data_IF_889222365538
#
_entry.id   IF_889222365538
#
_cell.length_a   1.000
_cell.length_b   1.000
_cell.length_c   1.000
_cell.angle_alpha   90.00
_cell.angle_beta   90.00
_cell.angle_gamma   90.00
#
_symmetry.space_group_name_H-M   'P 1'
#
loop_
_entity.id
_entity.type
_entity.pdbx_description
1 polymer ?
#
# COMPACT_ATOMS: atom_id res chain seq x y z
N UNK A 1 23.17 11.74 24.16
CA UNK A 1 22.55 12.18 24.78
C UNK A 1 21.19 12.73 23.96
N UNK A 2 20.10 11.72 24.40
CA UNK A 2 19.10 12.42 23.70
C UNK A 2 18.33 13.51 23.57
N UNK A 3 18.05 14.12 22.35
CA UNK A 3 17.97 15.22 21.83
C UNK A 3 16.86 15.85 22.77
N UNK A 4 16.86 16.65 23.34
CA UNK A 4 15.95 17.97 23.95
C UNK A 4 14.93 18.66 23.32
N UNK A 5 14.94 18.60 22.23
CA UNK A 5 14.56 19.15 20.66
C UNK A 5 12.87 18.01 20.64
N UNK A 6 13.53 16.68 20.98
CA UNK A 6 12.01 15.89 20.77
C UNK A 6 11.17 16.11 21.92
N UNK A 7 11.43 16.63 22.85
CA UNK A 7 10.22 16.70 24.06
C UNK A 7 9.81 18.25 23.82
N UNK A 8 10.20 18.87 23.32
CA UNK A 8 9.87 20.27 23.35
C UNK A 8 8.38 20.93 22.41
N UNK A 9 8.90 19.47 21.34
CA UNK A 9 8.10 19.37 20.22
C UNK A 9 6.44 18.59 20.46
N UNK A 10 6.82 17.47 21.55
CA UNK A 10 5.28 17.19 22.07
C UNK A 10 5.16 17.57 22.91
N UNK A 11 5.35 19.13 23.82
CA UNK A 11 4.80 19.65 24.96
C UNK A 11 4.15 20.95 23.92
N UNK A 12 4.40 21.23 22.91
CA UNK A 12 3.34 22.27 22.06
C UNK A 12 2.51 21.71 21.09
N UNK A 13 2.34 20.25 21.39
CA UNK A 13 1.03 19.86 20.57
C UNK A 13 -0.25 19.95 21.41
N UNK A 14 -1.00 20.91 21.05
CA UNK A 14 -2.42 20.68 20.98
C UNK A 14 -3.25 19.62 21.92
N UNK A 15 -3.68 19.54 22.90
CA UNK A 15 -4.01 18.20 23.48
C UNK A 15 -4.61 17.61 22.31
N UNK A 16 -3.87 16.65 22.28
CA UNK A 16 -4.84 15.81 21.08
C UNK A 16 -6.05 15.17 21.46
N UNK A 17 -6.65 15.84 20.75
CA UNK A 17 -8.57 15.32 20.30
C UNK A 17 -8.42 14.01 19.79
N UNK A 18 -7.82 12.98 20.33
CA UNK A 18 -8.17 11.88 20.25
C UNK A 18 -9.63 11.94 21.07
N UNK A 19 -10.71 11.46 20.09
CA UNK A 19 -11.80 11.19 20.92
C UNK A 19 -11.26 9.27 21.28
N UNK A 20 -11.70 8.96 22.23
CA UNK A 20 -11.07 7.75 23.28
C UNK A 20 -11.65 6.70 22.49
N UNK A 21 -12.92 6.48 21.62
CA UNK A 21 -13.60 5.75 20.88
C UNK A 21 -13.66 5.88 19.53
N UNK A 22 -12.58 6.54 18.98
CA UNK A 22 -12.21 6.35 17.29
C UNK A 22 -11.15 5.56 17.05
N UNK A 23 -11.28 4.76 16.01
CA UNK A 23 -10.15 3.52 15.45
C UNK A 23 -9.23 4.63 14.38
N UNK A 24 -7.95 4.57 14.79
CA UNK A 24 -6.69 5.32 13.60
C UNK A 24 -6.17 3.86 13.41
N UNK A 25 -5.62 4.09 11.97
CA UNK A 25 -4.78 3.55 11.37
C UNK A 25 -3.12 4.84 10.98
N UNK A 26 -2.39 3.36 11.92
CA UNK A 26 -0.76 4.08 11.64
C UNK A 26 -0.12 4.05 10.44
N UNK A 27 0.88 4.64 9.95
CA UNK A 27 1.61 3.70 8.81
C UNK A 27 3.16 4.25 9.58
N UNK A 28 4.08 3.03 9.58
CA UNK A 28 5.31 3.59 9.68
C UNK A 28 6.02 3.40 8.40
N UNK A 29 7.12 3.95 7.89
CA UNK A 29 7.89 4.03 6.50
C UNK A 29 9.00 4.93 6.91
N UNK A 30 10.05 4.75 5.76
CA UNK A 30 11.23 5.47 6.17
C UNK A 30 11.92 6.57 5.28
N UNK A 31 11.70 7.67 5.59
CA UNK A 31 12.35 9.00 5.17
C UNK A 31 13.27 8.85 4.62
N UNK A 32 13.81 9.20 2.96
CA UNK A 32 15.44 9.35 2.89
C UNK A 32 15.27 10.84 2.54
N UNK A 33 16.09 11.97 2.76
CA UNK A 33 16.65 13.36 2.73
C UNK A 33 17.30 13.34 1.45
N UNK A 34 16.62 12.42 0.49
CA UNK A 34 17.66 12.72 -0.52
C UNK A 34 16.59 13.51 -1.38
N UNK A 35 17.06 14.87 -1.71
CA UNK A 35 16.82 15.88 -2.66
C UNK A 35 17.26 15.41 -4.05
N UNK A 36 16.85 15.31 -4.98
CA UNK A 36 16.58 14.83 -6.40
C UNK A 36 17.65 15.86 -6.88
N UNK A 37 18.89 16.13 -6.76
CA UNK A 37 20.59 16.47 -7.59
C UNK A 37 20.91 15.13 -8.61
N UNK A 38 20.72 14.86 -9.89
CA UNK A 38 21.55 14.10 -10.24
C UNK A 38 22.24 14.39 -10.79
N UNK A 39 22.87 15.75 -10.92
CA UNK A 39 24.08 16.17 -11.33
C UNK A 39 24.26 17.38 -9.60
N UNK A 40 25.52 16.66 -9.10
CA UNK A 40 26.34 17.35 -8.35
C UNK A 40 26.98 18.97 -8.67
N UNK A 41 26.54 19.80 -8.35
CA UNK A 41 26.81 21.09 -8.94
C UNK A 41 27.93 21.60 -7.44
N UNK A 42 27.96 20.83 -6.69
CA UNK A 42 29.02 20.98 -5.02
C UNK A 42 30.13 19.83 -4.94
N UNK A 43 30.89 19.73 -4.62
CA UNK A 43 31.82 18.95 -4.18
C UNK A 43 31.62 18.37 -2.77
N UNK A 44 30.49 18.63 -2.47
CA UNK A 44 30.36 17.69 -1.17
C UNK A 44 29.36 16.67 -1.44
N UNK A 45 30.37 15.78 -0.52
CA UNK A 45 29.18 14.51 -0.11
C UNK A 45 28.25 14.79 0.96
N UNK A 46 26.60 14.59 0.23
CA UNK A 46 25.62 14.47 1.21
C UNK A 46 25.41 13.21 1.49
N UNK A 47 25.66 13.13 2.99
CA UNK A 47 25.53 12.02 3.85
C UNK A 47 23.82 12.03 3.60
N UNK A 48 22.96 10.67 3.00
CA UNK A 48 21.55 10.27 3.40
C UNK A 48 21.53 10.59 4.81
N UNK A 49 20.58 11.05 5.16
CA UNK A 49 20.07 10.89 6.75
C UNK A 49 19.05 10.06 6.42
N UNK A 50 18.31 9.19 7.39
CA UNK A 50 17.30 8.15 7.27
C UNK A 50 16.48 8.49 8.35
N UNK A 51 15.05 8.66 8.26
CA UNK A 51 14.52 8.62 9.51
C UNK A 51 13.09 8.00 9.40
N UNK A 52 12.90 7.63 10.67
CA UNK A 52 11.36 6.66 10.29
C UNK A 52 10.40 7.45 10.59
N UNK A 53 9.53 7.68 9.51
CA UNK A 53 8.05 8.56 9.73
C UNK A 53 7.10 7.51 10.41
N UNK A 54 6.04 8.20 11.05
CA UNK A 54 5.06 7.55 11.81
C UNK A 54 4.03 8.42 11.63
N UNK A 55 2.66 7.91 10.83
CA UNK A 55 1.69 9.07 10.73
C UNK A 55 0.10 8.11 11.29
N UNK A 56 -0.43 9.37 11.69
CA UNK A 56 -1.73 8.35 12.16
C UNK A 56 -3.40 9.09 11.46
N UNK A 57 -4.09 8.48 10.76
CA UNK A 57 -5.20 9.23 10.50
C UNK A 57 -6.11 8.36 11.05
N UNK A 58 -7.12 8.99 11.57
CA UNK A 58 -8.68 8.49 12.20
C UNK A 58 -9.42 7.79 10.60
N UNK A 59 -9.90 6.74 11.17
CA UNK A 59 -11.20 6.36 10.39
C UNK A 59 -12.58 7.21 10.93
N UNK A 60 -13.15 7.86 9.53
CA UNK A 60 -13.97 8.42 9.80
C UNK A 60 -15.54 7.50 10.63
N UNK A 61 -16.05 7.67 11.29
CA UNK A 61 -17.50 7.40 12.19
C UNK A 61 -17.07 6.06 12.83
N UNK A 62 -15.54 5.42 12.59
CA UNK A 62 -15.59 4.12 13.06
C UNK A 62 -15.24 4.19 14.62
N UNK A 63 -15.46 3.05 15.64
CA UNK A 63 -15.02 2.89 16.94
C UNK A 63 -13.89 2.15 16.77
N UNK A 64 -13.01 2.49 17.74
CA UNK A 64 -11.74 1.29 18.39
C UNK A 64 -12.47 -0.20 18.22
N UNK A 65 -11.81 -0.74 18.07
CA UNK A 65 -11.98 -2.41 18.34
C UNK A 65 -11.43 -3.17 19.38
N UNK A 66 -11.58 -3.88 19.96
CA UNK A 66 -10.68 -4.50 21.38
C UNK A 66 -10.10 -5.83 20.77
N UNK A 67 -8.92 -5.79 21.01
CA UNK A 67 -7.94 -6.92 21.17
C UNK A 67 -8.32 -8.60 20.92
N UNK A 68 -9.30 -8.34 22.04
CA UNK A 68 -10.12 -9.99 22.38
C UNK A 68 -11.55 -9.66 21.88
N UNK A 69 -12.40 -10.06 21.15
CA UNK A 69 -13.76 -10.20 20.91
C UNK A 69 -14.14 -11.51 21.34
N UNK A 70 -14.84 -11.75 22.20
CA UNK A 70 -15.46 -13.37 22.50
C UNK A 70 -14.61 -14.32 22.71
N UNK A 71 -13.38 -13.94 23.46
CA UNK A 71 -12.32 -14.83 23.98
C UNK A 71 -11.58 -14.85 22.64
N UNK A 72 -11.96 -14.57 21.23
CA UNK A 72 -10.88 -14.54 20.16
C UNK A 72 -10.32 -13.11 20.21
N UNK A 73 -8.57 -13.64 20.28
CA UNK A 73 -7.77 -12.26 19.81
C UNK A 73 -7.31 -11.80 18.56
N UNK A 74 -7.48 -10.70 17.83
CA UNK A 74 -7.31 -10.01 16.88
C UNK A 74 -5.94 -10.97 16.53
N UNK A 75 -5.12 -11.47 17.03
CA UNK A 75 -3.65 -12.23 16.22
C UNK A 75 -4.38 -13.21 16.15
N UNK A 76 -3.39 -14.05 15.37
CA UNK A 76 -3.71 -15.45 14.81
C UNK A 76 -2.56 -16.07 15.65
N UNK A 77 -2.93 -17.17 16.77
CA UNK A 77 -2.14 -17.71 17.20
C UNK A 77 -0.89 -18.69 16.54
N UNK A 78 -1.35 -19.07 15.38
CA UNK A 78 0.04 -19.57 13.88
C UNK A 78 0.21 -18.39 13.20
N UNK A 79 -0.15 -17.01 13.41
CA UNK A 79 0.43 -15.98 12.63
C UNK A 79 0.15 -16.15 10.67
N UNK A 80 0.61 -16.94 10.48
CA UNK A 80 -0.28 -17.78 8.94
C UNK A 80 -0.65 -19.29 8.82
N UNK A 81 -1.85 -19.15 8.48
CA UNK A 81 -2.03 -20.55 8.54
C UNK A 81 -2.38 -20.77 7.37
N UNK A 82 -1.76 -21.86 6.23
CA UNK A 82 -1.90 -22.39 4.91
C UNK A 82 -3.08 -23.41 5.35
N UNK A 83 -3.51 -23.86 5.90
CA UNK A 83 -4.50 -24.77 5.74
C UNK A 83 -6.02 -24.13 5.76
N UNK A 84 -5.89 -22.72 6.16
CA UNK A 84 -7.04 -22.00 6.33
C UNK A 84 -6.70 -21.15 4.84
N UNK A 85 -5.97 -20.76 4.18
CA UNK A 85 -5.78 -20.23 3.45
C UNK A 85 -6.46 -21.20 1.89
N UNK A 86 -5.75 -22.37 2.19
CA UNK A 86 -6.35 -23.06 1.46
C UNK A 86 -7.72 -23.55 1.54
N UNK A 87 -8.38 -23.55 2.48
CA UNK A 87 -9.27 -24.11 2.50
C UNK A 87 -10.37 -22.97 1.85
N UNK A 88 -10.26 -21.75 2.04
CA UNK A 88 -10.46 -20.54 1.42
C UNK A 88 -10.55 -20.61 -0.51
N UNK A 89 -8.90 -21.26 -0.62
CA UNK A 89 -8.82 -21.06 -1.96
C UNK A 89 -9.74 -22.23 -2.99
N UNK A 90 -10.11 -23.08 -1.80
CA UNK A 90 -10.29 -24.28 -2.75
C UNK A 90 -12.44 -24.35 -2.69
N UNK A 91 -12.62 -23.77 -1.16
CA UNK A 91 -14.53 -23.49 -0.78
C UNK A 91 -14.71 -22.31 -1.67
N UNK A 92 -14.22 -21.40 -1.65
CA UNK A 92 -15.04 -19.94 -2.47
C UNK A 92 -14.24 -18.97 -3.44
N UNK A 93 -12.88 -19.72 -4.17
CA UNK A 93 -12.32 -19.78 -5.47
C UNK A 93 -12.20 -20.11 -6.25
N UNK A 94 -12.76 -21.63 -6.26
CA UNK A 94 -13.02 -22.59 -7.37
C UNK A 94 -13.73 -22.17 -8.29
N UNK A 95 -13.71 -22.46 -9.74
CA UNK A 95 -14.18 -22.57 -11.17
C UNK A 95 -14.20 -20.46 -11.11
N UNK A 96 -13.70 -19.82 -10.01
CA UNK A 96 -13.29 -18.22 -9.93
C UNK A 96 -12.41 -18.11 -10.79
N UNK A 97 -11.17 -18.56 -10.13
CA UNK A 97 -9.96 -18.94 -10.49
C UNK A 97 -10.04 -18.98 -12.00
N UNK A 98 -10.91 -20.01 -12.72
CA UNK A 98 -10.52 -20.81 -13.62
C UNK A 98 -11.02 -20.11 -15.17
N UNK A 99 -11.95 -18.78 -14.84
CA UNK A 99 -12.14 -17.97 -15.51
C UNK A 99 -11.01 -16.51 -15.97
N UNK A 100 -10.90 -16.25 -17.16
CA UNK A 100 -10.10 -15.27 -17.64
C UNK A 100 -10.14 -13.97 -16.51
N UNK A 101 -9.33 -13.20 -15.72
CA UNK A 101 -9.72 -11.92 -14.84
C UNK A 101 -10.26 -10.85 -15.98
N UNK A 102 -10.37 -10.56 -17.04
CA UNK A 102 -10.79 -9.83 -17.79
C UNK A 102 -12.44 -10.01 -17.95
N UNK A 103 -12.55 -11.33 -18.10
CA UNK A 103 -14.07 -11.67 -18.19
C UNK A 103 -14.82 -11.76 -17.04
N UNK A 104 -13.79 -12.57 -15.69
CA UNK A 104 -14.22 -11.89 -14.21
C UNK A 104 -14.28 -10.04 -13.86
N UNK A 105 -13.73 -9.21 -14.55
CA UNK A 105 -14.20 -8.02 -14.49
C UNK A 105 -15.55 -7.77 -15.14
N UNK A 106 -15.15 -7.92 -15.90
CA UNK A 106 -16.91 -7.51 -16.76
C UNK A 106 -17.73 -8.15 -16.07
N UNK A 107 -17.75 -9.46 -15.29
CA UNK A 107 -19.07 -9.91 -14.61
C UNK A 107 -19.22 -9.04 -13.27
N UNK A 108 -18.58 -8.55 -13.03
CA UNK A 108 -18.30 -7.13 -11.74
C UNK A 108 -18.73 -6.09 -12.16
N UNK A 109 -18.74 -5.54 -13.76
CA UNK A 109 -19.66 -4.29 -14.03
C UNK A 109 -20.79 -4.50 -14.58
N UNK A 110 -20.95 -6.14 -15.30
CA UNK A 110 -22.34 -5.86 -15.30
C UNK A 110 -23.45 -6.71 -13.85
N UNK A 111 -22.71 -6.32 -12.80
CA UNK A 111 -23.30 -6.49 -11.18
C UNK A 111 -23.28 -5.06 -10.61
N UNK A 112 -22.88 -4.08 -11.40
CA UNK A 112 -23.14 -2.60 -11.32
C UNK A 112 -22.18 -2.34 -9.85
N UNK A 113 -21.27 -3.15 -9.67
CA UNK A 113 -19.94 -3.32 -8.65
C UNK A 113 -18.98 -2.17 -8.99
N UNK A 114 -18.47 -2.18 -10.08
CA UNK A 114 -17.48 -1.81 -10.79
C UNK A 114 -17.44 -0.75 -11.78
N UNK A 115 -17.47 0.80 -11.47
CA UNK A 115 -17.68 1.66 -12.42
C UNK A 115 -16.37 2.26 -12.81
N UNK A 116 -16.27 2.49 -14.18
CA UNK A 116 -14.98 2.56 -15.59
C UNK A 116 -15.18 3.95 -15.54
N UNK A 117 -15.00 5.25 -15.13
CA UNK A 117 -14.80 6.22 -15.57
C UNK A 117 -13.86 6.99 -16.50
N UNK A 118 -13.84 7.75 -17.75
CA UNK A 118 -12.96 8.27 -18.47
C UNK A 118 -11.97 9.52 -17.42
N UNK A 119 -12.45 10.37 -17.04
CA UNK A 119 -11.72 11.49 -15.87
C UNK A 119 -10.79 10.45 -14.93
N UNK A 120 -11.07 9.26 -14.24
CA UNK A 120 -10.35 8.54 -13.41
C UNK A 120 -9.31 7.96 -14.10
N UNK A 121 -9.08 7.86 -15.28
CA UNK A 121 -7.90 7.82 -16.06
C UNK A 121 -6.98 8.31 -16.20
N UNK A 122 -6.80 9.39 -16.17
CA UNK A 122 -5.69 10.50 -15.60
C UNK A 122 -5.19 10.28 -14.40
N UNK A 123 -6.03 9.96 -13.54
CA UNK A 123 -5.81 9.80 -12.02
C UNK A 123 -4.95 8.49 -11.59
N UNK A 124 -5.45 7.51 -12.51
CA UNK A 124 -4.84 6.00 -12.15
C UNK A 124 -3.46 6.14 -13.31
N UNK A 125 -3.30 6.62 -13.76
CA UNK A 125 -2.02 6.74 -14.48
C UNK A 125 -1.13 7.45 -13.48
N UNK A 126 -1.24 8.68 -12.57
CA UNK A 126 -0.87 9.47 -11.39
C UNK A 126 -0.67 9.36 -10.20
N UNK A 127 -1.28 8.09 -9.82
CA UNK A 127 -1.72 7.20 -8.83
C UNK A 127 -0.25 7.49 -7.75
N UNK A 128 0.60 7.43 -8.22
CA UNK A 128 1.95 7.25 -7.43
C UNK A 128 2.43 9.25 -7.71
N UNK A 129 1.64 9.60 -8.01
CA UNK A 129 2.16 11.54 -8.26
C UNK A 129 1.85 12.04 -6.82
N UNK A 130 2.51 12.56 -6.13
CA UNK A 130 2.55 13.38 -4.75
C UNK A 130 2.63 14.63 -4.88
N UNK A 131 2.48 15.17 -6.26
CA UNK A 131 3.14 16.60 -6.24
C UNK A 131 1.53 17.19 -5.64
N UNK A 132 1.49 18.48 -4.78
CA UNK A 132 0.70 19.19 -4.09
C UNK A 132 -0.54 20.02 -5.06
N UNK A 133 0.02 19.77 -6.14
CA UNK A 133 -0.77 20.45 -7.15
C UNK A 133 -1.88 19.57 -8.04
N UNK A 134 -2.00 18.36 -7.01
CA UNK A 134 -3.20 17.74 -7.74
C UNK A 134 -4.05 17.74 -6.46
N UNK A 135 -5.16 18.59 -6.70
CA UNK A 135 -6.54 18.52 -6.17
C UNK A 135 -6.78 17.17 -5.29
N UNK A 136 -6.64 16.92 -4.22
CA UNK A 136 -7.39 15.86 -3.31
C UNK A 136 -8.68 15.79 -3.70
N UNK A 137 -9.05 15.04 -5.05
CA UNK A 137 -10.34 15.20 -5.38
C UNK A 137 -11.26 13.91 -5.28
N UNK A 138 -10.50 12.89 -4.13
CA UNK A 138 -11.06 12.29 -3.19
C UNK A 138 -10.92 11.88 -1.92
N UNK A 139 -11.56 11.38 -1.38
CA UNK A 139 -11.67 11.38 0.21
C UNK A 139 -10.77 10.40 0.90
N UNK A 140 -10.46 9.11 -0.09
CA UNK A 140 -9.59 8.51 0.30
C UNK A 140 -7.68 9.28 0.31
N UNK A 141 -7.99 10.05 -0.15
CA UNK A 141 -6.69 11.11 -0.41
C UNK A 141 -6.58 12.20 0.67
N UNK A 142 -7.34 12.81 1.56
CA UNK A 142 -7.65 13.47 2.25
C UNK A 142 -6.40 13.66 2.92
N UNK A 143 -5.68 14.45 3.38
CA UNK A 143 -4.80 14.59 4.28
C UNK A 143 -5.04 15.82 5.91
N UNK A 144 -6.37 15.88 5.58
CA UNK A 144 -7.31 16.73 6.79
C UNK A 144 -7.45 15.56 7.58
N UNK A 145 -7.22 15.56 9.25
CA UNK A 145 -7.08 14.93 10.16
C UNK A 145 -5.69 14.31 10.44
N UNK A 146 -4.76 14.01 9.18
CA UNK A 146 -3.76 13.37 9.48
C UNK A 146 -2.95 14.50 10.79
N UNK A 147 -2.21 12.96 11.08
CA UNK A 147 -0.94 13.34 12.54
C UNK A 147 0.10 12.62 12.27
N UNK A 148 1.21 13.61 12.40
CA UNK A 148 2.46 13.01 11.95
C UNK A 148 2.84 12.90 14.03
N UNK A 149 2.97 11.55 14.03
CA UNK A 149 2.76 10.81 15.35
C UNK A 149 4.23 10.43 15.78
N UNK A 150 5.28 10.69 14.98
CA UNK A 150 6.92 10.06 15.46
C UNK A 150 7.77 10.47 14.22
N UNK A 151 8.73 11.32 13.92
CA UNK A 151 9.93 11.40 13.18
C UNK A 151 11.00 11.85 13.47
N UNK A 152 11.70 10.68 13.66
CA UNK A 152 13.40 10.79 14.03
C UNK A 152 14.02 9.69 13.46
N UNK A 153 15.42 10.64 13.79
CA UNK A 153 16.80 9.94 12.74
C UNK A 153 16.82 8.41 12.95
N UNK A 154 16.75 7.61 12.53
CA UNK A 154 16.63 6.20 12.76
C UNK A 154 16.47 5.56 11.42
N UNK A 155 16.94 3.84 11.15
CA UNK A 155 16.48 2.94 9.95
C UNK A 155 15.40 2.76 10.34
N UNK A 156 14.70 1.71 9.52
CA UNK A 156 13.99 0.57 9.60
C UNK A 156 14.47 -0.64 8.50
N UNK A 157 15.75 -1.23 9.56
CA UNK A 157 16.26 -2.29 8.70
C UNK A 157 16.19 -3.52 10.01
N UNK A 158 15.76 -3.13 10.96
CA UNK A 158 15.57 -4.67 11.73
C UNK A 158 14.22 -5.01 13.13
N UNK A 159 13.80 -5.67 13.76
CA UNK A 159 13.11 -5.68 14.31
C UNK A 159 13.37 -4.93 15.23
N UNK A 160 14.03 -4.04 15.84
CA UNK A 160 14.67 -3.15 17.14
C UNK A 160 14.41 -1.94 16.73
N UNK A 161 14.71 -1.39 15.31
CA UNK A 161 13.79 -0.66 14.55
C UNK A 161 12.82 -0.13 14.54
N UNK A 162 11.76 -1.26 14.38
CA UNK A 162 10.79 -0.96 14.10
C UNK A 162 9.64 -1.43 15.76
N UNK A 163 10.48 -1.99 16.31
CA UNK A 163 9.89 -1.52 18.23
C UNK A 163 10.68 -0.24 18.55
N UNK A 164 11.24 0.62 18.20
CA UNK A 164 11.58 2.08 18.51
C UNK A 164 10.45 2.78 17.66
N UNK A 165 10.30 2.54 16.54
CA UNK A 165 9.58 3.70 15.52
C UNK A 165 8.20 3.40 16.47
N UNK A 166 7.64 1.98 16.82
CA UNK A 166 6.28 1.64 17.43
C UNK A 166 6.07 2.83 18.90
N UNK A 167 7.48 2.29 19.49
CA UNK A 167 7.74 3.09 20.86
C UNK A 167 7.38 4.55 20.66
N UNK A 168 7.61 5.17 19.87
CA UNK A 168 7.17 6.63 19.81
C UNK A 168 5.20 6.79 19.35
N UNK A 169 5.16 6.28 18.51
CA UNK A 169 3.73 5.96 18.49
C UNK A 169 3.01 5.50 19.84
N UNK A 170 3.65 5.14 20.45
CA UNK A 170 3.02 4.32 21.81
C UNK A 170 3.10 5.98 22.87
N UNK A 171 4.09 6.76 22.95
CA UNK A 171 4.23 7.83 23.88
C UNK A 171 3.61 8.97 23.64
N UNK A 172 3.13 9.00 22.30
CA UNK A 172 2.00 10.19 22.09
C UNK A 172 0.94 9.57 23.00
N UNK A 173 0.77 8.27 22.54
CA UNK A 173 -0.85 7.76 22.69
C UNK A 173 -1.05 7.29 24.17
N UNK A 174 -0.22 7.13 24.59
CA UNK A 174 -0.25 7.06 26.37
C UNK A 174 -0.84 7.99 27.05
N UNK A 175 -0.57 8.94 26.43
CA UNK A 175 -1.29 10.44 27.18
C UNK A 175 -2.89 10.34 27.43
N UNK A 176 -3.42 9.30 26.28
CA UNK A 176 -4.96 9.41 25.62
C UNK A 176 -5.50 8.07 26.45
N UNK A 177 -4.53 7.36 26.59
CA UNK A 177 -5.35 5.87 26.79
C UNK A 177 -5.84 5.17 25.92
N UNK A 178 -5.91 5.39 24.51
CA UNK A 178 -6.99 5.15 23.24
C UNK A 178 -6.28 3.58 22.51
N UNK A 179 -5.13 3.42 23.27
CA UNK A 179 -4.99 2.01 22.47
C UNK A 179 -5.05 0.80 23.63
N UNK A 180 -5.17 1.53 25.32
CA UNK A 180 -5.70 0.55 26.08
C UNK A 180 -7.01 -0.81 25.62
N UNK A 181 -6.41 -1.61 25.37
CA UNK A 181 -7.11 -3.17 24.77
C UNK A 181 -7.42 -3.06 23.52
N UNK A 182 -7.17 -2.08 22.64
CA UNK A 182 -7.94 -1.63 21.77
C UNK A 182 -6.72 -1.85 20.06
N UNK A 183 -7.03 -2.74 18.65
CA UNK A 183 -6.12 -2.52 17.70
C UNK A 183 -6.30 -1.13 17.51
N UNK A 184 -4.45 -1.75 16.73
CA UNK A 184 -4.02 -0.25 16.27
C UNK A 184 -3.18 -0.82 15.05
N UNK A 185 -4.63 -0.73 13.53
CA UNK A 185 -4.01 -1.08 12.60
C UNK A 185 -2.21 -0.41 11.83
N UNK A 186 -1.69 -1.34 11.62
CA UNK A 186 -0.64 -0.67 11.37
C UNK A 186 -0.55 -1.29 9.54
N UNK A 187 -0.51 0.29 8.59
CA UNK A 187 -0.27 -0.40 7.46
C UNK A 187 1.18 -0.18 6.96
N UNK A 188 2.37 -0.84 6.91
CA UNK A 188 3.60 -1.17 6.34
C UNK A 188 4.06 -2.18 4.79
N UNK A 189 5.04 -1.10 4.16
CA UNK A 189 5.19 -2.35 3.23
C UNK A 189 5.87 -3.56 3.36
N UNK A 190 6.87 -3.73 2.75
CA UNK A 190 8.35 -5.01 3.11
C UNK A 190 9.18 -3.98 3.21
N UNK A 191 10.45 -4.38 4.62
CA UNK A 191 10.21 -5.20 5.28
C UNK A 191 8.92 -5.08 6.79
N UNK A 192 8.46 -4.15 6.55
CA UNK A 192 8.01 -3.45 8.30
C UNK A 192 6.85 -4.63 8.27
N UNK A 193 5.66 -5.05 7.51
CA UNK A 193 4.93 -6.30 7.93
C UNK A 193 5.95 -7.37 8.36
N UNK A 194 7.42 -7.76 8.02
CA UNK A 194 7.81 -8.55 8.51
C UNK A 194 8.36 -8.39 9.89
N UNK A 195 8.92 -7.59 10.00
CA UNK A 195 9.27 -7.05 11.45
C UNK A 195 8.67 -6.97 12.77
N UNK A 196 7.35 -6.00 12.23
CA UNK A 196 6.17 -5.96 12.50
C UNK A 196 5.23 -7.21 13.56
N UNK A 197 5.88 -7.96 12.37
CA UNK A 197 5.47 -9.30 12.78
C UNK A 197 5.89 -10.19 13.88
N UNK A 198 7.33 -10.10 12.82
CA UNK A 198 8.22 -10.81 13.65
C UNK A 198 8.42 -10.75 15.38
N UNK A 199 8.02 -9.30 15.58
CA UNK A 199 8.14 -8.36 16.97
C UNK A 199 6.98 -9.20 17.81
N UNK A 200 5.98 -9.01 17.15
CA UNK A 200 4.51 -9.99 18.12
C UNK A 200 4.48 -11.44 18.18
N UNK A 201 5.21 -12.09 17.57
CA UNK A 201 5.19 -13.88 17.41
C UNK A 201 6.66 -14.29 18.46
N UNK A 202 7.70 -12.99 18.81
CA UNK A 202 8.62 -13.23 19.89
C UNK A 202 8.17 -14.31 20.77
N UNK A 203 9.13 -14.61 21.79
CA UNK A 203 8.88 -15.07 23.07
C UNK A 203 9.45 -14.91 24.33
N UNK A 204 9.79 -14.07 25.36
CA UNK A 204 7.86 -13.54 24.88
C UNK A 204 8.10 -12.14 24.09
N UNK A 205 6.93 -11.79 23.31
CA UNK A 205 7.20 -10.85 22.99
C UNK A 205 7.44 -9.04 23.54
N UNK A 206 8.23 -8.42 22.85
CA UNK A 206 8.34 -6.82 23.10
C UNK A 206 6.89 -6.14 24.46
N UNK A 207 6.96 -5.44 25.29
CA UNK A 207 5.89 -4.60 25.75
C UNK A 207 5.18 -3.43 24.74
N UNK A 208 4.15 -3.94 25.18
CA UNK A 208 3.11 -2.92 24.66
C UNK A 208 2.85 -3.11 23.23
N UNK A 209 3.87 -3.90 22.60
CA UNK A 209 3.13 -3.54 20.95
C UNK A 209 2.12 -4.73 20.42
N UNK A 210 1.45 -5.54 21.35
CA UNK A 210 0.47 -6.34 21.05
C UNK A 210 -0.99 -5.21 20.28
N UNK A 211 -1.65 -3.71 20.52
CA UNK A 211 -2.04 -3.58 19.94
C UNK A 211 -2.05 -3.37 18.24
N UNK A 212 -0.65 -3.48 18.17
CA UNK A 212 -0.06 -2.89 16.43
C UNK A 212 -0.60 -4.21 15.76
N UNK A 213 -1.16 -4.01 14.66
CA UNK A 213 -2.08 -5.02 13.64
C UNK A 213 -1.28 -4.88 12.11
N UNK A 214 -0.01 -5.67 12.02
CA UNK A 214 0.26 -5.07 10.51
C UNK A 214 -0.34 -5.42 9.42
N UNK A 215 -0.98 -4.25 8.57
CA UNK A 215 -1.78 -4.54 6.98
C UNK A 215 -0.85 -4.60 6.25
N UNK A 216 -1.77 -4.98 4.84
CA UNK A 216 -0.80 -5.09 3.90
C UNK A 216 -0.26 -3.58 3.11
N UNK A 217 0.63 -3.58 2.91
CA UNK A 217 0.63 -2.05 2.23
C UNK A 217 0.90 -2.45 0.53
N UNK A 218 -0.60 -1.60 0.16
CA UNK A 218 -1.50 -1.85 -1.00
C UNK A 218 -0.65 -0.77 -1.99
N UNK A 219 -0.59 0.28 -1.69
CA UNK A 219 -0.22 0.85 -2.70
C UNK A 219 1.42 0.57 -3.24
N UNK A 220 2.12 0.21 -2.48
CA UNK A 220 3.08 -0.61 -2.18
C UNK A 220 2.97 -2.14 -3.92
N UNK A 221 2.21 -2.59 -3.10
CA UNK A 221 1.72 -4.24 -4.28
C UNK A 221 1.53 -3.85 -5.31
N UNK A 222 0.70 -2.72 -5.60
CA UNK A 222 0.43 -2.25 -7.02
C UNK A 222 1.74 -2.01 -7.61
N UNK A 223 2.70 -1.03 -6.94
CA UNK A 223 3.67 -0.35 -7.26
C UNK A 223 4.26 -1.38 -8.16
N UNK A 224 4.81 -2.51 -7.18
CA UNK A 224 5.59 -3.19 -7.33
C UNK A 224 5.32 -4.54 -8.73
N UNK A 225 4.02 -4.87 -8.32
CA UNK A 225 3.47 -5.86 -9.42
C UNK A 225 3.63 -5.19 -10.74
N UNK A 226 2.97 -4.46 -10.98
CA UNK A 226 2.98 -3.28 -12.46
C UNK A 226 4.56 -3.17 -12.54
N UNK A 227 5.74 -2.70 -11.72
CA UNK A 227 7.03 -3.02 -12.43
C UNK A 227 7.37 -4.04 -12.66
N UNK A 228 6.87 -5.08 -12.24
CA UNK A 228 7.48 -6.38 -12.26
C UNK A 228 7.00 -7.42 -13.54
N UNK A 229 5.56 -7.18 -13.66
CA UNK A 229 4.96 -7.92 -15.08
C UNK A 229 5.64 -6.40 -16.10
N UNK A 230 5.73 -5.47 -16.05
CA UNK A 230 6.78 -4.78 -17.17
C UNK A 230 8.43 -5.02 -17.39
N UNK A 231 8.52 -5.62 -16.35
CA UNK A 231 10.16 -6.49 -16.70
C UNK A 231 10.29 -7.65 -16.98
N UNK A 232 9.51 -8.55 -16.66
CA UNK A 232 9.32 -10.15 -17.05
C UNK A 232 8.68 -9.97 -18.26
N UNK A 233 8.06 -9.13 -19.02
CA UNK A 233 6.89 -9.16 -20.33
C UNK A 233 7.90 -7.42 -21.08
N UNK A 234 9.15 -7.19 -20.47
CA UNK A 234 9.73 -6.30 -21.49
C UNK A 234 9.75 -6.09 -23.23
N UNK A 235 10.01 -7.30 -23.61
CA UNK A 235 10.29 -7.86 -25.03
C UNK A 235 8.78 -7.56 -25.66
N UNK A 236 8.05 -7.88 -25.12
CA UNK A 236 6.45 -7.31 -25.42
C UNK A 236 6.12 -5.90 -25.24
N UNK A 237 6.42 -5.68 -24.30
CA UNK A 237 6.18 -4.24 -23.87
C UNK A 237 7.07 -3.14 -24.77
N UNK A 238 8.46 -3.42 -24.70
CA UNK A 238 9.18 -2.61 -26.04
C UNK A 238 8.94 -2.54 -27.50
N UNK A 239 8.22 -3.76 -28.16
CA UNK A 239 7.79 -3.61 -29.57
C UNK A 239 6.51 -2.92 -29.26
N UNK A 240 5.57 -3.17 -28.17
CA UNK A 240 4.07 -2.19 -28.37
C UNK A 240 4.93 -0.73 -28.20
N UNK A 241 5.64 -0.38 -27.38
CA UNK A 241 6.08 1.02 -26.81
C UNK A 241 6.57 1.68 -28.44
N UNK A 242 7.91 0.64 -29.19
CA UNK A 242 8.14 1.14 -30.33
C UNK A 242 6.95 1.45 -31.87
N UNK A 243 6.17 0.31 -31.66
CA UNK A 243 5.21 0.74 -32.78
C UNK A 243 3.94 1.85 -32.35
N UNK A 244 3.69 2.07 -31.15
CA UNK A 244 2.80 3.59 -30.70
C UNK A 244 3.71 4.70 -30.70
N UNK A 245 4.99 4.74 -30.68
CA UNK A 245 5.91 5.83 -30.11
C UNK A 245 7.18 5.98 -31.19
N UNK A 246 6.99 5.54 -32.00
CA UNK A 246 7.86 5.23 -33.23
C UNK A 246 9.31 4.48 -32.59
N UNK A 247 9.55 4.14 -33.87
CA UNK A 247 11.41 3.18 -33.63
C UNK A 247 12.56 4.38 -33.03
N UNK A 248 12.47 5.86 -33.56
CA UNK A 248 13.14 6.48 -33.22
C UNK A 248 13.13 7.16 -31.56
N UNK A 249 12.20 6.40 -30.46
CA UNK A 249 12.77 6.73 -29.25
C UNK A 249 12.98 5.44 -28.53
N UNK A 250 14.00 5.94 -27.59
CA UNK A 250 13.99 5.14 -26.60
C UNK A 250 13.56 4.80 -25.27
N UNK A 251 12.88 2.96 -25.54
CA UNK A 251 12.58 2.83 -24.17
C UNK A 251 13.11 2.52 -22.55
N UNK A 252 13.69 2.67 -22.04
CA UNK A 252 14.74 2.49 -20.61
C UNK A 252 14.45 1.05 -20.22
N UNK A 253 15.79 0.22 -20.07
CA UNK A 253 15.01 -1.00 -19.16
C UNK A 253 14.27 -1.07 -17.80
N UNK A 254 14.47 -0.04 -17.54
CA UNK A 254 13.92 0.78 -16.09
C UNK A 254 13.12 1.92 -16.12
N UNK A 255 12.26 2.05 -16.83
CA UNK A 255 11.46 3.24 -17.16
C UNK A 255 10.95 3.90 -15.85
N UNK A 256 10.40 5.08 -15.82
CA UNK A 256 9.74 5.90 -15.03
C UNK A 256 8.31 5.49 -14.86
N UNK A 257 7.62 5.39 -13.41
CA UNK A 257 6.33 4.74 -12.93
C UNK A 257 5.43 5.18 -14.49
N UNK A 258 4.94 6.64 -13.97
CA UNK A 258 4.12 6.67 -15.02
C UNK A 258 4.40 6.07 -16.68
N UNK A 259 5.05 6.21 -17.00
CA UNK A 259 5.53 5.32 -18.35
C UNK A 259 5.27 3.96 -18.53
N UNK A 260 5.35 2.88 -17.09
CA UNK A 260 4.97 1.78 -17.16
C UNK A 260 3.68 1.77 -16.67
N UNK A 261 2.85 2.82 -15.96
CA UNK A 261 1.44 2.85 -15.86
C UNK A 261 0.99 3.05 -17.42
N UNK A 262 1.57 4.05 -18.19
CA UNK A 262 0.80 4.19 -19.52
C UNK A 262 1.16 3.16 -20.28
N UNK A 263 2.37 2.63 -20.50
CA UNK A 263 2.16 1.20 -21.61
C UNK A 263 1.24 0.26 -21.09
N UNK A 264 1.16 -0.26 -19.86
CA UNK A 264 0.14 -1.37 -19.50
C UNK A 264 -1.21 -0.71 -19.89
N UNK A 265 -1.53 0.60 -19.58
CA UNK A 265 -3.08 0.62 -19.89
C UNK A 265 -3.24 1.06 -21.70
N UNK A 266 -2.33 1.40 -21.87
CA UNK A 266 -2.55 1.05 -24.13
C UNK A 266 -2.24 -0.47 -24.06
N UNK A 267 -2.11 -1.00 -23.36
CA UNK A 267 -1.88 -2.81 -23.08
C UNK A 267 -3.27 -3.08 -23.39
N UNK A 268 -3.67 -2.90 -21.97
CA UNK A 268 -5.15 -2.95 -21.43
C UNK A 268 -6.10 -2.58 -22.52
N UNK A 269 -6.35 -1.16 -23.12
CA UNK A 269 -7.30 -0.78 -23.94
C UNK A 269 -6.95 -0.99 -25.64
N UNK A 270 -5.55 -1.47 -25.74
CA UNK A 270 -5.64 -2.28 -27.43
C UNK A 270 -6.46 -3.31 -27.24
N UNK A 271 -6.32 -4.31 -26.17
CA UNK A 271 -6.07 -5.67 -26.28
C UNK A 271 -7.92 -5.68 -26.21
N UNK A 272 -8.48 -4.61 -25.00
CA UNK A 272 -10.38 -4.80 -25.18
C UNK A 272 -10.98 -4.89 -26.71
N UNK A 273 -10.26 -3.66 -27.83
CA UNK A 273 -10.44 -3.61 -29.27
C UNK A 273 -10.45 -4.97 -30.19
N UNK A 274 -9.14 -5.43 -30.22
CA UNK A 274 -8.64 -6.79 -30.85
C UNK A 274 -9.05 -8.25 -30.48
N UNK A 275 -9.37 -8.49 -28.78
CA UNK A 275 -9.66 -9.94 -28.51
C UNK A 275 -10.69 -9.96 -29.14
N UNK A 276 -11.66 -10.15 -29.40
CA UNK A 276 -12.52 -11.07 -30.48
C UNK A 276 -11.75 -11.83 -31.67
N UNK A 277 -11.47 -10.33 -32.23
CA UNK A 277 -10.66 -11.28 -33.88
C UNK A 277 -9.49 -11.99 -33.26
N UNK A 278 -8.88 -11.79 -32.26
CA UNK A 278 -7.68 -12.71 -32.15
C UNK A 278 -8.22 -14.40 -31.47
N UNK A 279 -9.25 -13.67 -30.80
CA UNK A 279 -9.88 -15.57 -29.85
C UNK A 279 -10.37 -16.12 -31.28
N UNK A 280 -11.04 -15.66 -32.16
CA UNK A 280 -12.14 -16.02 -33.38
C UNK A 280 -10.66 -16.37 -34.10
N UNK A 281 -9.76 -15.81 -34.62
CA UNK A 281 -8.82 -16.78 -35.19
C UNK A 281 -7.74 -17.42 -34.81
N UNK A 282 -7.33 -17.52 -33.43
CA UNK A 282 -6.45 -18.25 -32.49
C UNK A 282 -7.36 -19.65 -32.02
N UNK A 283 -8.67 -19.45 -31.57
CA UNK A 283 -9.47 -20.24 -30.77
C UNK A 283 -9.02 -19.98 -29.11
N UNK A 284 -9.78 -20.35 -28.37
CA UNK A 284 -9.56 -19.94 -26.90
C UNK A 284 -9.24 -20.99 -26.42
N UNK A 285 -8.76 -22.66 -26.87
CA UNK A 285 -8.11 -23.69 -26.48
C UNK A 285 -7.05 -23.96 -27.23
N UNK A 286 -6.10 -22.75 -28.16
CA UNK A 286 -4.73 -22.96 -28.40
C UNK A 286 -4.15 -23.71 -27.62
N UNK A 287 -2.87 -24.05 -28.43
CA UNK A 287 -2.26 -24.87 -27.39
C UNK A 287 -0.84 -24.40 -27.57
N UNK A 288 -0.57 -23.42 -28.67
CA UNK A 288 0.94 -22.53 -28.26
C UNK A 288 1.36 -21.94 -27.34
N UNK A 289 2.56 -21.75 -26.95
CA UNK A 289 2.81 -21.61 -25.52
C UNK A 289 3.32 -19.66 -25.51
N UNK A 290 3.30 -19.39 -26.62
CA UNK A 290 3.60 -18.02 -26.98
C UNK A 290 2.39 -17.83 -27.09
N UNK A 291 1.29 -17.77 -28.00
CA UNK A 291 0.03 -17.33 -27.96
C UNK A 291 -0.74 -17.79 -26.14
N UNK A 292 -0.40 -18.91 -26.05
CA UNK A 292 -0.85 -18.93 -23.64
C UNK A 292 -0.52 -17.86 -23.03
N UNK A 293 0.54 -17.68 -23.36
CA UNK A 293 1.56 -16.59 -22.42
C UNK A 293 1.22 -14.90 -22.69
N UNK A 294 0.65 -14.55 -24.52
CA UNK A 294 0.23 -13.60 -24.17
C UNK A 294 -0.92 -13.53 -23.65
N UNK A 295 -2.03 -14.02 -24.06
CA UNK A 295 -3.54 -14.08 -23.23
C UNK A 295 -3.14 -14.05 -21.93
N UNK A 296 -2.67 -14.95 -21.46
CA UNK A 296 -2.21 -14.48 -19.90
C UNK A 296 -2.04 -13.39 -19.47
N UNK A 297 -0.98 -12.85 -20.39
CA UNK A 297 -0.49 -11.37 -20.02
C UNK A 297 -1.68 -10.35 -20.20
N UNK A 298 -2.63 -10.75 -20.82
CA UNK A 298 -3.36 -9.63 -21.72
C UNK A 298 -4.86 -9.75 -20.69
N UNK A 299 -4.68 -11.10 -20.51
CA UNK A 299 -6.17 -11.49 -19.68
C UNK A 299 -6.27 -11.52 -18.42
N UNK A 300 -5.16 -11.69 -17.72
CA UNK A 300 -4.79 -12.04 -16.70
C UNK A 300 -4.25 -10.96 -15.82
N UNK A 301 -2.83 -11.10 -15.69
CA UNK A 301 -1.96 -10.18 -15.39
C UNK A 301 -1.73 -8.70 -15.57
N UNK A 302 -2.06 -8.37 -16.53
CA UNK A 302 -2.01 -6.52 -16.70
C UNK A 302 -3.31 -6.19 -16.04
N UNK A 303 -4.49 -6.75 -16.61
CA UNK A 303 -5.69 -6.03 -15.68
C UNK A 303 -5.89 -6.40 -14.28
N UNK A 304 -5.15 -7.60 -13.79
CA UNK A 304 -5.38 -7.42 -12.07
C UNK A 304 -4.24 -6.51 -11.40
N UNK A 305 -2.78 -6.28 -11.99
CA UNK A 305 -2.24 -5.25 -11.60
C UNK A 305 -2.64 -3.88 -11.60
N UNK A 306 -3.58 -3.31 -12.54
CA UNK A 306 -3.98 -1.79 -12.85
C UNK A 306 -4.69 -1.96 -11.50
N UNK A 307 -6.32 -2.99 -11.77
CA UNK A 307 -7.35 -2.70 -11.01
C UNK A 307 -7.27 -2.55 -9.62
N UNK A 308 -6.21 -4.11 -9.05
CA UNK A 308 -6.08 -3.56 -7.10
C UNK A 308 -5.95 -2.31 -6.47
N UNK A 309 -4.94 -1.56 -6.82
CA UNK A 309 -5.87 -0.65 -6.08
C UNK A 309 -6.32 0.73 -7.51
N UNK A 310 -5.70 0.69 -8.06
CA UNK A 310 -6.74 2.17 -8.77
C UNK A 310 -8.20 1.93 -8.45
N UNK A 311 -8.64 0.76 -8.89
CA UNK A 311 -10.15 0.63 -9.25
C UNK A 311 -11.07 -0.11 -8.04
N UNK A 312 -9.97 -1.44 -6.98
CA UNK A 312 -10.76 -2.51 -6.44
C UNK A 312 -10.41 -1.62 -4.47
N UNK A 313 -9.46 -1.34 -4.54
CA UNK A 313 -9.31 -0.70 -3.41
C UNK A 313 -9.29 0.94 -2.78
N UNK A 314 -9.54 1.33 -3.46
CA UNK A 314 -9.62 2.73 -4.08
C UNK A 314 -11.30 2.80 -3.85
N UNK A 315 -12.03 2.24 -4.31
CA UNK A 315 -13.67 1.95 -4.26
C UNK A 315 -14.05 1.06 -3.31
N UNK A 316 -12.87 0.95 -2.41
CA UNK A 316 -13.91 -0.24 -1.12
C UNK A 316 -14.58 -1.38 -1.57
N UNK A 317 -13.97 -2.41 -2.71
CA UNK A 317 -14.78 -3.20 -3.54
C UNK A 317 -14.16 -4.27 -3.13
N UNK A 318 -14.52 -4.96 -1.45
CA UNK A 318 -13.39 -5.08 -0.73
C UNK A 318 -13.17 -7.12 -0.83
N UNK A 319 -14.63 -7.55 -1.44
CA UNK A 319 -14.48 -9.01 -1.93
C UNK A 319 -13.79 -9.43 -3.28
N UNK A 320 -14.05 -8.07 -4.38
CA UNK A 320 -13.01 -7.98 -5.66
C UNK A 320 -12.08 -8.35 -5.18
N UNK A 321 -11.51 -7.15 -4.40
CA UNK A 321 -9.99 -6.51 -3.80
C UNK A 321 -9.23 -7.70 -3.43
N UNK A 322 -10.41 -8.99 -2.16
CA UNK A 322 -9.47 -9.95 -1.94
C UNK A 322 -9.23 -10.85 -3.07
N UNK A 323 -9.97 -10.91 -4.29
CA UNK A 323 -10.02 -12.24 -4.63
C UNK A 323 -8.61 -11.36 -5.53
N UNK A 324 -8.21 -10.23 -6.08
CA UNK A 324 -7.54 -9.95 -6.88
C UNK A 324 -5.97 -10.01 -6.37
N UNK A 325 -6.13 -9.93 -5.07
CA UNK A 325 -4.46 -10.41 -4.02
C UNK A 325 -4.29 -11.53 -4.16
N UNK A 326 -5.34 -12.91 -4.24
CA UNK A 326 -5.06 -13.88 -5.08
C UNK A 326 -4.53 -13.98 -6.06
N UNK A 327 -5.46 -13.20 -7.23
CA UNK A 327 -4.65 -13.26 -8.55
C UNK A 327 -3.24 -12.44 -8.67
N UNK A 328 -2.72 -11.61 -8.21
CA UNK A 328 -1.56 -11.10 -7.64
C UNK A 328 -0.29 -12.05 -7.66
N UNK A 329 -0.69 -13.05 -6.70
CA UNK A 329 0.19 -13.56 -5.54
C UNK A 329 0.68 -14.92 -6.71
N UNK A 330 -0.60 -15.51 -7.41
CA UNK A 330 -0.60 -16.26 -8.56
C UNK A 330 1.16 -16.26 -9.12
N UNK A 331 1.22 -14.68 -9.52
CA UNK A 331 1.67 -14.45 -10.53
C UNK A 331 3.34 -14.39 -9.92
N UNK A 332 3.30 -13.70 -8.64
CA UNK A 332 4.44 -13.51 -8.08
C UNK A 332 5.26 -14.30 -7.63
N UNK A 333 4.23 -15.81 -7.36
CA UNK A 333 4.55 -16.87 -7.12
C UNK A 333 5.49 -17.80 -8.11
N UNK A 334 4.79 -17.92 -9.25
CA UNK A 334 5.59 -18.16 -10.66
C UNK A 334 6.58 -17.62 -10.81
N UNK A 335 6.92 -16.38 -10.35
CA UNK A 335 8.01 -15.45 -10.64
C UNK A 335 8.84 -15.41 -9.73
N UNK A 336 8.74 -16.24 -8.69
CA UNK A 336 9.67 -16.51 -7.26
C UNK A 336 10.15 -14.31 -6.87
N UNK A 337 9.08 -13.76 -6.69
CA UNK A 337 8.87 -12.54 -6.64
C UNK A 337 9.59 -12.28 -5.28
N UNK A 338 10.75 -11.95 -4.47
CA UNK A 338 10.79 -11.89 -2.99
C UNK A 338 9.84 -11.21 -2.55
N UNK A 339 9.66 -11.69 -1.38
CA UNK A 339 8.99 -10.72 -0.40
C UNK A 339 7.43 -11.12 -0.62
N UNK A 340 6.89 -10.71 -1.88
CA UNK A 340 5.41 -10.76 -2.77
C UNK A 340 5.12 -12.10 -2.54
N UNK A 341 5.98 -13.20 -2.66
CA UNK A 341 5.18 -14.42 -2.75
C UNK A 341 5.01 -14.63 -1.37
N UNK A 342 4.87 -14.15 -0.30
CA UNK A 342 4.34 -14.33 1.00
C UNK A 342 3.49 -13.04 1.89
N UNK A 343 3.97 -12.08 1.55
CA UNK A 343 3.28 -10.82 2.30
C UNK A 343 1.56 -10.68 1.80
N UNK A 344 1.07 -10.92 0.20
CA UNK A 344 -0.19 -11.35 -0.14
C UNK A 344 -1.11 -12.41 1.11
N UNK A 345 0.04 -13.63 1.18
CA UNK A 345 -0.42 -14.75 1.81
C UNK A 345 -0.89 -14.43 3.51
N UNK A 346 0.28 -13.54 3.99
CA UNK A 346 0.18 -12.96 5.36
C UNK A 346 -1.10 -12.38 5.42
N UNK A 347 -1.91 -11.57 4.95
CA UNK A 347 -2.94 -10.71 4.56
C UNK A 347 -3.70 -11.69 4.53
N UNK A 348 -4.11 -12.49 3.57
CA UNK A 348 -4.99 -13.61 3.36
C UNK A 348 -5.37 -14.15 4.54
N UNK A 349 -4.24 -15.03 5.30
CA UNK A 349 -4.14 -15.12 6.45
C UNK A 349 -5.21 -14.65 7.36
N UNK A 350 -4.70 -13.19 7.98
CA UNK A 350 -5.68 -12.79 8.81
C UNK A 350 -6.98 -12.12 8.64
N UNK A 351 -7.24 -11.69 7.27
CA UNK A 351 -7.98 -11.63 6.76
C UNK A 351 -9.44 -12.72 7.16
N UNK A 352 -8.94 -14.25 6.94
CA UNK A 352 -9.59 -15.66 7.08
C UNK A 352 -9.63 -16.06 8.06
N UNK A 353 -8.70 -15.16 8.87
CA UNK A 353 -8.67 -15.74 10.24
C UNK A 353 -9.81 -14.92 11.41
N UNK A 354 -9.79 -13.24 10.72
CA UNK A 354 -10.88 -12.54 11.42
C UNK A 354 -12.35 -13.09 10.79
N UNK A 355 -12.06 -13.47 9.70
CA UNK A 355 -13.89 -13.59 8.91
C UNK A 355 -14.25 -14.66 9.84
N UNK A 356 -13.78 -16.09 9.74
CA UNK A 356 -13.93 -17.47 10.43
C UNK A 356 -14.19 -17.39 11.90
N UNK A 357 -13.44 -16.26 12.67
CA UNK A 357 -14.02 -16.41 13.87
C UNK A 357 -15.37 -15.15 14.35
N UNK A 358 -15.29 -14.29 13.19
CA UNK A 358 -16.85 -13.32 13.61
C UNK A 358 -16.09 -11.93 14.02
N UNK A 359 -14.66 -11.83 13.94
CA UNK A 359 -14.25 -10.73 14.71
C UNK A 359 -14.73 -9.46 14.05
N UNK A 360 -14.98 -8.01 14.95
CA UNK A 360 -15.82 -7.09 14.57
C UNK A 360 -14.73 -6.00 13.39
N UNK A 361 -13.60 -6.51 13.48
CA UNK A 361 -12.58 -6.00 12.49
C UNK A 361 -12.80 -6.39 11.27
N UNK A 362 -13.23 -7.63 11.10
CA UNK A 362 -13.42 -8.16 9.25
C UNK A 362 -14.55 -6.87 9.38
N UNK A 363 -15.38 -6.82 9.65
CA UNK A 363 -16.49 -5.46 9.15
C UNK A 363 -15.62 -4.61 8.80
N UNK A 364 -14.45 -4.41 9.80
CA UNK A 364 -14.47 -2.94 9.64
C UNK A 364 -13.61 -3.06 8.58
N UNK A 365 -12.02 -3.95 8.55
CA UNK A 365 -11.55 -3.50 6.87
C UNK A 365 -12.74 -3.75 5.73
N UNK A 366 -13.75 -4.34 6.26
CA UNK A 366 -14.33 -4.47 4.79
C UNK A 366 -14.93 -3.74 4.18
N UNK A 367 -15.62 -2.66 4.95
CA UNK A 367 -16.25 -1.01 5.22
C UNK A 367 -15.41 -0.04 4.74
N UNK A 368 -14.59 -0.05 5.61
CA UNK A 368 -13.53 0.84 5.51
C UNK A 368 -12.09 1.00 4.75
N UNK A 369 -12.08 -0.06 3.45
CA UNK A 369 -10.93 -0.64 2.93
C UNK A 369 -9.98 0.42 2.68
N UNK A 370 -10.35 1.62 1.73
CA UNK A 370 -9.55 3.03 1.00
C UNK A 370 -8.80 3.58 2.37
N UNK A 371 -9.03 3.66 4.15
CA UNK A 371 -8.27 3.81 4.90
C UNK A 371 -7.40 3.74 5.50
N UNK A 372 -7.04 2.24 5.03
CA UNK A 372 -5.55 0.97 5.45
C UNK A 372 -4.89 1.52 3.99
N UNK A 373 -4.32 2.75 4.04
CA UNK A 373 -3.90 3.05 2.78
C UNK A 373 -2.25 3.82 3.60
N UNK A 374 -0.71 3.73 2.51
CA UNK A 374 0.16 4.34 2.43
C UNK A 374 0.33 5.73 1.94
N UNK A 375 -0.63 5.95 1.11
CA UNK A 375 -0.86 7.57 0.39
C UNK A 375 -0.33 8.31 1.26
N UNK A 376 -1.04 8.45 2.83
CA UNK A 376 -0.70 9.54 3.59
C UNK A 376 0.61 9.44 4.30
N UNK A 377 1.27 8.35 4.33
CA UNK A 377 2.65 8.31 4.79
C UNK A 377 3.48 9.03 3.30
N UNK A 378 3.41 8.63 2.44
CA UNK A 378 4.01 8.40 1.33
C UNK A 378 3.97 10.27 0.28
N UNK A 379 2.76 10.57 0.92
CA UNK A 379 2.74 12.14 0.77
C UNK A 379 3.03 12.94 1.75
N UNK A 380 2.93 12.64 2.77
CA UNK A 380 3.97 13.83 3.97
C UNK A 380 5.43 13.33 3.48
N UNK A 381 5.80 12.28 3.19
CA UNK A 381 7.73 12.62 2.53
C UNK A 381 7.61 13.99 1.48
N UNK A 382 6.55 13.37 0.29
CA UNK A 382 6.31 14.37 -0.57
C UNK A 382 6.43 15.42 0.07
N UNK A 383 5.62 16.43 1.19
CA UNK A 383 5.68 17.67 1.39
C UNK A 383 6.69 17.63 2.10
N UNK A 384 7.38 16.84 2.77
CA UNK A 384 8.88 17.48 3.43
C UNK A 384 9.74 17.35 2.81
N UNK A 385 10.37 16.77 1.19
CA UNK A 385 10.74 17.15 0.33
C UNK A 385 10.95 18.42 0.24
N UNK A 386 9.39 18.40 -0.32
CA UNK A 386 9.55 19.87 -0.71
C UNK A 386 9.13 20.69 -0.37
N UNK A 387 9.46 21.03 0.82
CA UNK A 387 9.73 22.27 2.10
C UNK A 387 11.25 22.31 2.72
N UNK A 388 11.91 21.39 2.94
CA UNK A 388 13.29 21.28 3.36
C UNK A 388 14.59 21.09 1.84
N UNK A 389 15.34 21.89 2.67
CA UNK A 389 16.50 22.34 1.62
C UNK A 389 17.43 20.74 1.58
N UNK A 390 18.39 20.57 0.22
CA UNK A 390 19.32 19.22 0.51
C UNK A 390 20.26 19.36 1.30
N UNK A 391 20.63 20.09 1.74
CA UNK A 391 21.58 20.27 2.61
C UNK A 391 20.73 20.72 3.96
N UNK A 392 19.49 20.65 4.55
CA UNK A 392 18.71 20.87 5.74
C UNK A 392 19.79 19.64 6.91
N UNK A 393 19.94 20.71 8.01
CA UNK A 393 20.55 19.42 9.11
C UNK A 393 19.17 18.19 9.68
N UNK A 394 19.75 17.57 10.13
CA UNK A 394 18.64 16.61 10.92
C UNK A 394 17.45 17.28 11.53
N UNK A 395 18.06 18.07 12.70
CA UNK A 395 16.80 19.20 13.24
C UNK A 395 16.05 19.93 12.55
N UNK A 396 16.81 20.70 11.44
CA UNK A 396 15.93 21.41 10.86
C UNK A 396 14.63 20.54 9.82
N UNK A 397 15.15 19.27 9.82
CA UNK A 397 13.93 18.34 8.79
C UNK A 397 13.41 17.83 9.71
N UNK A 398 13.61 17.50 10.93
CA UNK A 398 12.57 17.45 11.98
C UNK A 398 11.65 18.36 11.92
N UNK A 399 12.02 19.96 12.45
CA UNK A 399 11.08 20.56 12.80
C UNK A 399 10.67 20.94 11.92
N UNK A 400 10.57 20.94 10.36
CA UNK A 400 9.78 21.17 9.57
C UNK A 400 8.24 20.39 9.27
N UNK A 401 9.42 19.14 9.42
CA UNK A 401 8.13 17.87 9.19
C UNK A 401 7.13 18.22 10.18
N UNK A 402 7.28 18.40 11.49
CA UNK A 402 6.00 18.92 12.38
C UNK A 402 5.51 20.41 12.14
N UNK A 403 6.48 21.74 11.41
CA UNK A 403 5.39 22.39 11.20
C UNK A 403 4.08 22.19 9.73
N UNK A 404 5.29 21.65 8.98
CA UNK A 404 4.01 20.99 7.89
C UNK A 404 2.81 20.37 8.34
N UNK A 405 3.11 19.54 8.87
CA UNK A 405 1.92 18.76 9.61
C UNK A 405 1.01 19.43 10.54
N UNK A 406 1.62 20.63 11.00
CA UNK A 406 0.44 21.49 11.88
C UNK A 406 -0.47 22.63 10.69
N UNK A 407 0.21 22.47 9.56
CA UNK A 407 -0.36 23.57 8.72
C UNK A 407 -1.22 22.92 7.99
N UNK A 408 -1.35 21.26 7.77
CA UNK A 408 -2.31 20.69 7.30
C UNK A 408 -3.48 20.80 8.15
N UNK A 409 -3.16 20.90 9.62
CA UNK A 409 -4.46 20.98 10.28
C UNK A 409 -5.21 22.15 10.15
N UNK A 410 -5.16 23.21 10.12
CA UNK A 410 -5.23 24.53 10.23
C UNK A 410 -6.10 24.93 8.95
N UNK A 411 -5.48 24.37 7.96
CA UNK A 411 -5.93 25.19 6.77
C UNK A 411 -7.61 25.01 5.90
N UNK A 412 -8.03 23.82 6.59
CA UNK A 412 -9.69 23.72 6.16
C UNK A 412 -10.32 23.89 7.45
N UNK A 413 -10.32 24.68 7.77
CA UNK A 413 -11.38 25.55 8.63
C UNK A 413 -12.04 27.08 8.06
#
# INVERSE_FOLDING_TARGET
MASSATWDAVDTMPKLGYSKNQLHVYNIDDYHAIHGIRRPDTTSTSSANYFATCVAKPVLETQSVLLVHNNISIHNPANIEAPRICWHLINNYTGIFDIPYFERQLYWVSRNRLVINELDRIDALMVHNYNDNLEKRKEERLMEDLKLVGFNEQGLNSVEDYIKAITLILSINNKTRHLDNCVAPLVADWPGQLFIRKALYMKPPPRDIEPFLPILGLLHLSLNSRKHVFLVHYSFFEKLFYFVFGSGKTLAKKPRLWRINLILELTRNGWVKIQDKIIEKFGKTCKDLKYRTTIDLLNNIVPATLDIYTNLFRAGLFDEYVETVFCIWTFTLRWKRKNYNKAPLAYLSDVFYWKDNDHPFFDIIRMHLPYFNEYYVENTHSRIRANTSPNATVDNIIKQAYVISKLVTFFYY
#
